data_IF_315566454054
#
_entry.id   IF_315566454054
#
_cell.length_a   1.000
_cell.length_b   1.000
_cell.length_c   1.000
_cell.angle_alpha   90.00
_cell.angle_beta   90.00
_cell.angle_gamma   90.00
#
_symmetry.space_group_name_H-M   'P 1'
#
loop_
_entity.id
_entity.type
_entity.pdbx_description
1 polymer ?
#
# COMPACT_ATOMS: atom_id res chain seq x y z
N UNK A 1 0.75 -18.19 13.69
CA UNK A 1 -0.30 -19.30 13.30
C UNK A 1 0.24 -18.76 11.58
N UNK A 2 1.10 -20.11 11.32
CA UNK A 2 1.72 -20.13 10.15
C UNK A 2 1.00 -20.30 9.08
N UNK A 3 0.29 -19.20 8.27
CA UNK A 3 -0.59 -18.76 7.12
C UNK A 3 0.18 -18.79 6.21
N UNK A 4 0.60 -19.65 5.38
CA UNK A 4 1.34 -20.28 4.29
C UNK A 4 0.46 -20.39 3.32
N UNK A 5 -0.33 -18.72 2.42
CA UNK A 5 -0.97 -18.88 1.16
C UNK A 5 0.33 -19.06 -0.27
N UNK A 6 -0.38 -20.05 -0.47
CA UNK A 6 0.56 -20.59 -1.57
C UNK A 6 -0.54 -20.57 -2.85
N UNK A 7 0.28 -19.73 -3.95
CA UNK A 7 -0.34 -19.56 -4.78
C UNK A 7 0.19 -20.37 -6.32
N UNK A 8 -0.62 -21.59 -6.58
CA UNK A 8 -0.35 -22.47 -7.55
C UNK A 8 -0.42 -21.65 -8.57
N UNK A 9 0.39 -21.69 -9.56
CA UNK A 9 0.38 -21.70 -11.30
C UNK A 9 1.31 -23.32 -11.84
N UNK A 10 0.46 -23.91 -12.54
CA UNK A 10 0.90 -25.08 -13.09
C UNK A 10 0.50 -24.89 -15.00
N UNK A 11 2.17 -24.85 -15.35
CA UNK A 11 1.71 -25.06 -16.98
C UNK A 11 2.53 -26.32 -17.50
N UNK A 12 2.43 -26.92 -18.15
CA UNK A 12 3.41 -28.48 -18.49
C UNK A 12 3.65 -27.69 -19.59
N UNK A 13 5.11 -28.73 -19.98
CA UNK A 13 5.53 -28.74 -21.39
C UNK A 13 6.65 -29.85 -21.68
N UNK A 14 6.50 -31.01 -22.78
CA UNK A 14 6.96 -31.84 -23.49
C UNK A 14 8.53 -31.60 -23.73
N UNK A 15 9.60 -32.24 -23.29
CA UNK A 15 10.71 -32.22 -23.92
C UNK A 15 10.86 -33.20 -24.97
N UNK A 16 11.08 -32.63 -26.37
CA UNK A 16 11.85 -33.74 -27.62
C UNK A 16 13.41 -33.07 -27.27
N UNK A 17 14.38 -33.71 -27.17
CA UNK A 17 15.38 -32.81 -27.25
C UNK A 17 15.77 -33.80 -28.54
N UNK A 18 16.64 -32.11 -28.97
CA UNK A 18 17.06 -32.04 -30.50
C UNK A 18 18.39 -31.24 -30.17
N UNK A 19 19.39 -32.10 -30.50
CA UNK A 19 20.45 -31.47 -30.14
C UNK A 19 21.46 -30.40 -31.54
N UNK A 20 21.03 -28.88 -30.80
CA UNK A 20 21.95 -28.25 -31.90
C UNK A 20 22.82 -27.80 -31.30
N UNK A 21 23.92 -27.57 -32.31
CA UNK A 21 25.16 -27.06 -31.88
C UNK A 21 25.02 -25.30 -30.81
N UNK A 22 25.84 -25.33 -29.50
CA UNK A 22 25.78 -23.87 -28.72
C UNK A 22 26.45 -23.18 -29.58
N UNK A 23 25.60 -22.31 -29.55
CA UNK A 23 26.60 -20.80 -30.16
C UNK A 23 26.18 -20.20 -28.83
N UNK A 24 27.15 -20.06 -27.91
CA UNK A 24 27.44 -18.96 -26.65
C UNK A 24 26.60 -17.48 -26.83
N UNK A 25 25.45 -17.33 -27.33
CA UNK A 25 24.88 -15.67 -27.10
C UNK A 25 24.75 -15.53 -25.95
N UNK A 26 25.70 -14.71 -25.67
CA UNK A 26 25.39 -13.72 -24.58
C UNK A 26 24.09 -13.49 -24.01
N UNK A 27 23.85 -13.56 -23.08
CA UNK A 27 22.44 -13.45 -22.56
C UNK A 27 22.05 -12.22 -22.86
N UNK A 28 21.11 -11.70 -23.49
CA UNK A 28 20.44 -10.07 -23.64
C UNK A 28 20.23 -9.82 -22.34
N UNK A 29 20.59 -8.79 -21.62
CA UNK A 29 19.96 -8.34 -20.27
C UNK A 29 18.05 -8.46 -20.31
N UNK A 30 17.38 -8.97 -19.62
CA UNK A 30 15.84 -8.69 -19.55
C UNK A 30 15.73 -7.44 -19.66
N UNK A 31 15.12 -7.07 -20.57
CA UNK A 31 14.08 -5.54 -20.83
C UNK A 31 14.04 -5.09 -19.19
N UNK A 32 14.91 -3.55 -19.39
CA UNK A 32 14.69 -3.46 -17.76
C UNK A 32 12.99 -2.63 -18.10
N UNK A 33 12.60 -2.95 -16.28
CA UNK A 33 11.22 -2.60 -16.28
C UNK A 33 11.05 -1.33 -16.66
N UNK A 34 9.61 -1.11 -17.27
CA UNK A 34 9.19 0.67 -17.43
C UNK A 34 9.66 1.34 -16.00
N UNK A 35 10.14 2.12 -16.13
CA UNK A 35 10.36 3.18 -15.13
C UNK A 35 9.30 4.01 -14.02
N UNK A 36 7.90 3.69 -14.53
CA UNK A 36 6.62 3.71 -13.90
C UNK A 36 6.72 2.80 -12.95
N UNK A 37 6.90 1.76 -13.20
CA UNK A 37 6.63 0.39 -11.87
C UNK A 37 8.06 0.71 -10.94
N UNK A 38 9.06 1.63 -10.63
CA UNK A 38 9.80 1.58 -9.74
C UNK A 38 9.87 2.67 -8.73
N UNK A 39 9.89 1.68 -7.43
CA UNK A 39 9.18 2.35 -5.58
C UNK A 39 10.55 2.41 -5.28
N UNK A 40 11.21 3.15 -4.71
CA UNK A 40 10.67 4.82 -4.45
C UNK A 40 11.17 5.09 -6.18
N UNK A 41 9.74 5.91 -6.16
CA UNK A 41 9.85 6.61 -7.61
C UNK A 41 11.31 7.54 -8.17
N UNK A 42 11.76 7.40 -9.27
CA UNK A 42 12.95 8.52 -10.31
C UNK A 42 12.12 9.89 -10.07
N UNK A 43 13.23 10.80 -9.51
CA UNK A 43 13.09 11.92 -9.06
C UNK A 43 11.89 12.85 -10.16
N UNK A 44 11.13 13.48 -9.80
CA UNK A 44 10.58 14.18 -10.89
C UNK A 44 10.98 15.88 -10.52
N UNK A 45 11.99 16.13 -10.11
CA UNK A 45 12.68 17.63 -10.16
C UNK A 45 11.45 18.17 -9.13
N UNK A 46 11.29 17.88 -8.38
CA UNK A 46 9.62 18.80 -7.50
C UNK A 46 8.61 19.29 -8.53
N UNK A 47 8.61 18.84 -9.49
CA UNK A 47 7.22 18.94 -10.38
C UNK A 47 6.03 17.63 -9.68
N UNK A 48 4.91 18.09 -9.88
CA UNK A 48 3.81 17.25 -9.13
C UNK A 48 3.31 16.86 -10.82
N UNK A 49 3.74 15.27 -10.51
CA UNK A 49 3.16 14.76 -11.74
C UNK A 49 1.81 13.81 -11.25
N UNK A 50 0.97 13.36 -12.28
CA UNK A 50 -0.46 12.75 -12.26
C UNK A 50 0.62 10.93 -10.83
N UNK A 51 -0.85 10.39 -10.37
CA UNK A 51 -0.14 9.38 -9.59
C UNK A 51 -0.10 7.69 -10.97
N UNK A 52 0.57 7.10 -11.10
CA UNK A 52 0.68 5.83 -12.07
C UNK A 52 -0.66 4.83 -11.31
N UNK A 53 -1.36 4.58 -12.91
CA UNK A 53 -2.35 3.75 -12.70
C UNK A 53 -2.90 2.98 -11.73
N UNK A 54 -1.67 2.60 -11.56
CA UNK A 54 -1.77 1.30 -10.17
C UNK A 54 -1.68 1.46 -8.84
N UNK A 55 -1.87 3.24 -9.06
CA UNK A 55 -2.33 3.59 -7.02
C UNK A 55 -3.57 3.36 -7.32
N UNK A 56 -4.07 3.46 -8.43
CA UNK A 56 -6.06 3.42 -8.38
C UNK A 56 -6.07 1.74 -8.44
N UNK A 57 -5.36 1.06 -8.74
CA UNK A 57 -5.55 -0.52 -8.43
C UNK A 57 -6.57 -0.57 -7.86
N UNK A 58 -7.45 -2.17 -7.19
CA UNK A 58 -8.40 -1.82 -6.42
C UNK A 58 -7.59 -3.10 -5.58
N UNK A 59 -7.93 -3.33 -4.42
CA UNK A 59 -6.97 -3.68 -3.75
C UNK A 59 -7.88 -4.49 -2.59
N UNK A 60 -7.71 -5.57 -1.99
CA UNK A 60 -8.29 -6.41 -1.37
C UNK A 60 -7.87 -7.03 -0.21
N UNK A 61 -7.92 -6.45 1.27
CA UNK A 61 -7.21 -6.80 2.57
C UNK A 61 -7.94 -7.68 3.78
N UNK A 62 -7.73 -8.76 4.21
CA UNK A 62 -7.81 -9.40 5.68
C UNK A 62 -8.31 -8.59 6.44
N UNK A 63 -9.21 -7.81 7.04
CA UNK A 63 -9.75 -7.29 7.55
C UNK A 63 -11.25 -7.47 8.08
N UNK A 64 -11.37 -7.15 9.55
CA UNK A 64 -13.08 -7.04 10.21
C UNK A 64 -13.61 -8.49 9.86
N UNK A 65 -12.44 -9.59 10.19
CA UNK A 65 -13.12 -11.14 10.12
C UNK A 65 -13.42 -11.32 8.55
N UNK A 66 -13.00 -10.72 8.01
CA UNK A 66 -13.46 -11.01 6.08
C UNK A 66 -12.41 -10.56 5.49
N UNK A 67 -12.45 -10.59 4.00
CA UNK A 67 -12.13 -9.62 2.90
C UNK A 67 -13.05 -8.40 3.08
N UNK A 68 -11.83 -7.35 3.10
CA UNK A 68 -12.28 -6.04 2.38
C UNK A 68 -11.56 -5.34 1.51
N UNK A 69 -12.47 -4.91 0.68
CA UNK A 69 -11.91 -4.31 -0.93
C UNK A 69 -12.00 -2.49 -0.96
N UNK A 70 -10.70 -2.01 -1.05
CA UNK A 70 -10.68 -0.71 -1.13
C UNK A 70 -11.02 -0.39 -2.82
N UNK A 71 -11.72 0.37 -3.83
CA UNK A 71 -11.58 0.82 -4.34
C UNK A 71 -11.38 2.57 -5.16
N UNK A 72 -10.24 2.89 -5.15
CA UNK A 72 -10.54 4.18 -5.49
C UNK A 72 -11.42 4.90 -6.80
N UNK A 73 -12.35 5.86 -6.16
CA UNK A 73 -13.26 6.15 -7.37
C UNK A 73 -13.04 7.03 -8.53
N UNK A 74 -12.25 8.14 -7.98
CA UNK A 74 -11.84 9.16 -8.48
C UNK A 74 -10.34 8.88 -9.08
N UNK A 75 -10.09 7.96 -10.16
CA UNK A 75 -8.43 7.66 -11.37
C UNK A 75 -8.04 9.30 -12.01
N UNK A 76 -7.05 9.54 -11.50
CA UNK A 76 -6.11 10.78 -12.05
C UNK A 76 -6.84 12.37 -10.83
N UNK A 77 -7.23 12.40 -9.89
CA UNK A 77 -6.96 13.83 -9.16
C UNK A 77 -5.33 13.31 -7.89
N UNK A 78 -5.36 12.34 -7.85
CA UNK A 78 -4.19 12.28 -7.28
C UNK A 78 -2.57 12.42 -7.59
N UNK A 79 -1.94 13.01 -7.23
CA UNK A 79 -0.57 13.83 -7.72
C UNK A 79 0.79 13.47 -6.57
N UNK A 80 1.98 13.24 -7.30
CA UNK A 80 3.13 12.61 -6.83
C UNK A 80 4.27 13.80 -7.00
N UNK A 81 5.25 14.09 -5.77
CA UNK A 81 6.27 15.09 -6.49
C UNK A 81 7.66 13.71 -5.57
N UNK A 82 8.44 13.44 -6.21
CA UNK A 82 9.61 13.02 -5.71
C UNK A 82 10.85 14.12 -5.76
N UNK A 83 11.47 13.78 -4.74
CA UNK A 83 13.14 14.68 -4.81
C UNK A 83 14.29 13.45 -4.18
N UNK A 84 14.96 13.00 -4.67
CA UNK A 84 16.57 12.89 -4.43
C UNK A 84 17.06 13.36 -3.83
N UNK A 85 17.75 13.09 -2.98
CA UNK A 85 18.71 13.84 -2.32
C UNK A 85 20.22 14.04 -2.83
N UNK A 86 21.14 14.86 -1.99
CA UNK A 86 22.53 14.64 -2.68
C UNK A 86 22.95 13.10 -1.85
N UNK A 87 22.42 13.09 -0.32
CA UNK A 87 22.75 12.05 0.14
C UNK A 87 22.33 10.69 -0.59
N UNK A 88 21.20 10.82 -1.44
CA UNK A 88 20.55 9.39 -1.91
C UNK A 88 19.09 9.10 -1.36
N UNK A 89 18.84 9.74 -0.15
CA UNK A 89 17.26 9.92 0.39
C UNK A 89 16.48 10.17 -0.86
N UNK A 90 15.58 9.47 -1.11
CA UNK A 90 14.20 9.93 -1.71
C UNK A 90 13.02 10.40 -0.58
N UNK A 91 12.70 11.71 -1.24
CA UNK A 91 11.43 11.99 -0.83
C UNK A 91 10.22 12.38 -1.34
N UNK A 92 8.85 11.50 -1.52
CA UNK A 92 7.72 11.41 -2.16
C UNK A 92 7.09 12.36 -1.28
N UNK A 93 6.49 13.19 -1.68
CA UNK A 93 5.08 13.83 -1.51
C UNK A 93 3.63 13.85 -2.28
N UNK A 94 3.01 13.28 -1.60
CA UNK A 94 1.34 13.16 -2.09
C UNK A 94 0.31 14.41 -2.08
N UNK A 95 -0.35 14.39 -2.73
CA UNK A 95 -2.06 14.78 -2.61
C UNK A 95 -2.92 15.03 -3.41
N UNK A 96 -3.79 15.66 -3.28
CA UNK A 96 -5.06 15.55 -3.98
C UNK A 96 -6.49 14.94 -3.18
N UNK A 97 -7.26 15.33 -3.69
CA UNK A 97 -8.50 14.61 -3.40
C UNK A 97 -9.26 13.43 -4.04
N UNK A 98 -8.47 12.35 -3.38
CA UNK A 98 -8.69 11.22 -3.55
C UNK A 98 -9.74 10.50 -2.58
N UNK A 99 -10.65 9.43 -3.50
CA UNK A 99 -11.43 9.09 -3.07
C UNK A 99 -11.68 7.80 -3.39
N UNK A 100 -12.51 6.78 -2.15
CA UNK A 100 -12.13 5.65 -1.92
C UNK A 100 -13.71 4.77 -1.37
N UNK A 101 -13.55 3.75 -2.17
CA UNK A 101 -14.70 3.23 -1.70
C UNK A 101 -14.57 1.62 -0.58
N UNK A 102 -15.14 1.52 -0.32
CA UNK A 102 -14.76 0.08 1.00
C UNK A 102 -15.87 -0.61 1.11
N UNK A 103 -15.97 -1.96 0.65
CA UNK A 103 -16.59 -2.72 0.86
C UNK A 103 -16.31 -4.16 1.63
N UNK A 104 -17.12 -4.60 2.54
CA UNK A 104 -16.84 -5.80 3.54
C UNK A 104 -17.62 -6.91 2.49
N UNK A 105 -16.73 -8.08 2.04
CA UNK A 105 -17.20 -9.09 1.29
C UNK A 105 -18.35 -10.23 1.96
N UNK A 106 -18.15 -10.18 3.40
CA UNK A 106 -19.17 -10.78 4.37
C UNK A 106 -20.63 -10.86 3.72
N UNK A 107 -20.88 -9.56 4.29
CA UNK A 107 -22.08 -8.53 4.32
C UNK A 107 -22.46 -7.46 3.18
N UNK A 108 -21.20 -7.28 2.31
CA UNK A 108 -21.52 -6.40 1.18
C UNK A 108 -21.87 -5.08 1.86
N UNK A 109 -21.48 -5.01 3.07
CA UNK A 109 -21.39 -3.37 4.16
C UNK A 109 -20.46 -2.67 2.87
N UNK A 110 -20.78 -1.01 2.71
CA UNK A 110 -19.89 -0.67 1.81
C UNK A 110 -19.73 1.22 2.31
N UNK A 111 -18.59 1.41 2.40
CA UNK A 111 -18.87 2.72 2.83
C UNK A 111 -18.56 3.54 1.25
N UNK A 112 -18.95 4.34 0.72
CA UNK A 112 -19.02 4.92 -0.48
C UNK A 112 -18.01 6.55 -0.31
N UNK A 113 -17.28 6.99 -1.12
CA UNK A 113 -16.72 8.47 -1.37
C UNK A 113 -16.02 8.76 -0.22
N UNK A 114 -15.13 7.63 0.69
CA UNK A 114 -14.18 8.08 2.01
C UNK A 114 -13.39 9.22 1.11
N UNK A 115 -13.41 10.32 1.52
CA UNK A 115 -12.40 11.22 0.95
C UNK A 115 -11.62 11.15 2.39
N UNK A 116 -9.92 10.96 1.36
CA UNK A 116 -8.58 11.09 1.62
C UNK A 116 -7.81 12.27 0.82
N UNK A 117 -8.18 13.35 1.59
CA UNK A 117 -7.61 14.62 0.96
C UNK A 117 -6.18 15.12 1.94
N UNK A 118 -6.17 14.21 2.50
CA UNK A 118 -4.69 14.24 3.48
C UNK A 118 -3.08 14.65 2.89
N UNK A 119 -2.43 15.17 2.98
CA UNK A 119 -1.11 15.25 2.65
C UNK A 119 -0.29 14.28 3.36
N UNK A 120 0.22 13.44 2.37
CA UNK A 120 1.52 12.41 2.69
C UNK A 120 2.68 12.77 2.25
N UNK A 121 3.79 12.55 3.37
CA UNK A 121 4.97 12.42 2.58
C UNK A 121 5.47 10.94 3.01
N UNK A 122 6.87 10.25 2.42
CA UNK A 122 7.07 9.74 2.22
C UNK A 122 8.51 9.60 2.13
N UNK A 123 9.68 9.34 3.24
CA UNK A 123 10.78 9.27 2.56
C UNK A 123 11.49 8.21 2.92
N UNK A 124 12.54 7.45 2.05
CA UNK A 124 12.71 6.44 2.17
C UNK A 124 14.68 6.77 2.17
N UNK A 125 15.34 6.24 2.63
CA UNK A 125 16.95 6.23 2.99
C UNK A 125 17.38 5.53 1.47
N UNK A 126 18.87 5.96 1.45
CA UNK A 126 19.63 5.76 0.61
C UNK A 126 19.52 4.52 -0.21
N UNK A 127 19.24 3.45 0.88
CA UNK A 127 19.68 1.97 0.68
C UNK A 127 18.17 1.40 0.80
N UNK A 128 17.08 1.85 1.02
CA UNK A 128 15.09 2.00 0.97
C UNK A 128 14.45 0.69 1.90
N UNK A 129 15.91 0.77 3.12
CA UNK A 129 15.39 -0.19 4.02
C UNK A 129 15.01 0.64 5.06
N UNK A 130 15.00 1.74 5.31
CA UNK A 130 14.04 2.53 5.94
C UNK A 130 13.03 3.62 5.67
N UNK A 131 11.93 3.33 5.83
CA UNK A 131 10.98 4.43 5.52
C UNK A 131 10.17 5.21 6.46
N UNK A 132 10.24 6.37 6.31
CA UNK A 132 9.34 7.27 7.60
C UNK A 132 8.65 7.80 6.39
N UNK A 133 6.94 7.69 7.07
CA UNK A 133 5.77 8.45 6.63
C UNK A 133 5.32 9.40 7.67
N UNK A 134 4.67 10.25 6.89
CA UNK A 134 3.69 11.24 7.42
C UNK A 134 2.70 11.83 6.80
N UNK A 135 1.39 11.18 7.37
CA UNK A 135 0.26 11.42 6.95
C UNK A 135 -0.77 12.95 8.08
N UNK A 136 -0.86 14.03 7.01
CA UNK A 136 -1.33 14.82 8.11
C UNK A 136 -2.91 15.65 7.13
N UNK A 137 -3.76 15.61 7.75
CA UNK A 137 -5.44 15.66 7.38
C UNK A 137 -6.11 14.51 7.66
N UNK A 138 -7.51 14.08 7.08
CA UNK A 138 -8.45 12.77 6.40
C UNK A 138 -6.98 12.06 5.65
N UNK A 139 -6.90 11.00 6.18
CA UNK A 139 -6.43 9.87 5.56
C UNK A 139 -6.87 8.43 6.28
N UNK A 140 -6.77 7.25 5.69
CA UNK A 140 -7.30 5.70 5.82
C UNK A 140 -5.81 5.54 6.21
N UNK A 141 -5.84 4.28 7.38
CA UNK A 141 -4.55 3.81 7.62
C UNK A 141 -4.79 2.12 8.17
N UNK A 142 -4.20 1.48 7.44
CA UNK A 142 -4.27 -0.38 7.82
C UNK A 142 -2.92 -0.86 7.88
N UNK A 143 -3.20 -1.80 8.98
CA UNK A 143 -2.21 -2.09 9.49
C UNK A 143 -1.54 -3.85 8.11
N UNK A 144 -0.95 -3.47 7.29
CA UNK A 144 -0.23 -4.78 6.35
C UNK A 144 0.01 -6.20 6.91
N UNK A 145 0.92 -5.97 8.26
CA UNK A 145 1.69 -7.01 8.32
C UNK A 145 1.22 -6.84 10.79
N UNK A 146 2.40 -8.12 10.94
CA UNK A 146 1.92 -7.96 12.32
C UNK A 146 2.95 -6.96 12.99
N UNK A 147 3.87 -6.39 12.46
CA UNK A 147 4.75 -5.35 13.11
C UNK A 147 3.45 -4.18 13.09
N UNK A 148 2.84 -4.05 11.78
CA UNK A 148 2.21 -2.56 11.61
C UNK A 148 0.95 -2.81 12.61
N UNK A 149 0.44 -4.13 13.05
CA UNK A 149 -0.45 -4.20 14.33
C UNK A 149 0.02 -4.34 15.43
N UNK A 150 0.94 -4.64 15.48
CA UNK A 150 1.97 -3.96 17.17
C UNK A 150 1.69 -2.77 17.39
N UNK A 151 2.64 -2.21 16.05
CA UNK A 151 3.17 -0.37 16.48
C UNK A 151 1.78 0.29 16.73
N UNK A 152 0.12 -0.30 15.98
CA UNK A 152 -0.86 0.36 16.19
C UNK A 152 -1.37 -0.27 17.30
N UNK A 153 -1.38 -0.95 17.86
CA UNK A 153 -1.75 -1.46 19.35
C UNK A 153 -1.29 -0.99 20.56
N UNK A 154 0.34 -0.58 20.08
CA UNK A 154 0.99 0.69 20.90
C UNK A 154 0.99 1.40 21.16
N UNK A 155 0.31 2.30 19.84
CA UNK A 155 -0.36 3.52 19.68
C UNK A 155 -1.46 3.62 20.86
N UNK A 156 -2.39 3.00 20.78
CA UNK A 156 -3.70 2.57 21.49
C UNK A 156 -5.01 2.92 20.05
N UNK A 157 -3.75 2.49 18.77
CA UNK A 157 -5.37 2.87 17.47
C UNK A 157 -5.58 1.68 17.00
N UNK A 158 -6.58 1.68 16.61
CA UNK A 158 -7.13 0.50 15.81
C UNK A 158 -6.18 -0.38 14.38
N UNK A 159 -6.58 -1.33 14.04
CA UNK A 159 -5.66 -2.13 13.11
C UNK A 159 -6.36 -1.62 11.63
N UNK A 160 -7.15 -0.58 11.79
CA UNK A 160 -7.71 -0.20 10.39
C UNK A 160 -8.66 0.93 10.86
N UNK A 161 -8.54 2.16 10.33
CA UNK A 161 -9.02 3.64 10.91
C UNK A 161 -8.94 4.48 10.29
N UNK A 162 -10.32 5.42 10.12
CA UNK A 162 -9.56 6.94 9.40
C UNK A 162 -10.03 7.64 10.69
N UNK A 163 -9.01 8.74 10.57
CA UNK A 163 -8.76 9.95 11.04
C UNK A 163 -8.94 11.81 10.16
N UNK A 164 -9.77 12.06 10.53
CA UNK A 164 -9.84 13.86 9.93
C UNK A 164 -9.24 14.75 9.97
N UNK A 165 -8.40 14.83 11.64
CA UNK A 165 -7.16 15.71 11.48
C UNK A 165 -6.38 15.76 12.37
N UNK A 166 -5.40 16.41 12.43
CA UNK A 166 -3.87 16.20 12.89
C UNK A 166 -3.03 15.77 12.03
N UNK A 167 -2.08 14.68 12.52
CA UNK A 167 -0.92 14.29 11.92
C UNK A 167 -0.69 12.84 12.35
N UNK A 168 -0.24 11.86 11.71
CA UNK A 168 0.50 10.39 12.27
C UNK A 168 1.38 10.24 11.55
N UNK A 169 2.33 10.26 11.81
CA UNK A 169 4.14 9.78 11.43
C UNK A 169 4.33 8.19 12.08
N UNK A 170 5.15 7.67 11.06
CA UNK A 170 5.49 6.44 11.85
C UNK A 170 7.38 6.40 10.76
N UNK A 171 7.85 5.44 11.58
CA UNK A 171 9.17 4.74 10.93
C UNK A 171 9.35 3.29 10.69
N UNK A 172 9.32 3.07 9.68
CA UNK A 172 9.44 1.44 9.28
C UNK A 172 10.81 1.12 8.93
N UNK A 173 11.57 -0.14 9.37
CA UNK A 173 12.56 -0.50 8.95
C UNK A 173 12.03 -2.25 8.33
N UNK A 174 12.61 -2.13 6.96
CA UNK A 174 12.36 -3.36 6.26
C UNK A 174 13.58 -4.43 6.22
N UNK A 175 13.28 -5.70 6.23
CA UNK A 175 14.15 -6.77 5.70
C UNK A 175 15.50 -6.58 4.72
N UNK A 176 15.12 -6.08 3.99
CA UNK A 176 15.31 -5.35 2.39
C UNK A 176 15.03 -4.14 2.01
N UNK A 177 15.51 -3.73 1.13
CA UNK A 177 15.15 -2.54 0.28
C UNK A 177 14.34 -3.46 -0.84
N UNK A 178 13.02 -2.46 -1.25
CA UNK A 178 11.76 -2.96 -2.19
C UNK A 178 12.80 -3.22 -3.58
N UNK A 179 12.27 -4.05 -4.36
CA UNK A 179 12.41 -4.79 -5.41
C UNK A 179 11.22 -4.13 -6.74
N UNK A 180 11.09 -3.42 -7.49
CA UNK A 180 10.00 -3.16 -7.96
C UNK A 180 9.72 -4.38 -8.89
N UNK A 181 7.95 -4.23 -8.78
CA UNK A 181 7.03 -4.83 -8.83
C UNK A 181 7.01 -6.12 -8.35
N UNK A 182 8.24 -6.29 -7.29
CA UNK A 182 7.90 -7.14 -6.16
C UNK A 182 6.91 -6.64 -5.10
N UNK A 183 6.62 -8.32 -4.31
CA UNK A 183 6.01 -7.67 -2.78
C UNK A 183 6.91 -6.94 -1.93
N UNK A 184 6.91 -6.28 -0.91
CA UNK A 184 7.54 -5.17 -0.22
C UNK A 184 8.36 -6.44 0.45
N UNK A 185 9.38 -6.34 1.34
CA UNK A 185 10.07 -7.12 2.23
C UNK A 185 9.54 -7.05 3.57
N UNK A 186 9.40 -7.84 4.74
CA UNK A 186 8.37 -8.13 5.91
C UNK A 186 9.30 -6.97 6.41
N UNK A 187 8.43 -6.24 7.24
CA UNK A 187 9.12 -4.93 8.30
C UNK A 187 9.56 -6.08 9.73
N UNK A 188 10.51 -5.62 9.93
CA UNK A 188 11.50 -6.17 11.01
C UNK A 188 11.02 -5.30 12.66
N UNK A 189 10.79 -3.55 12.09
CA UNK A 189 10.44 -3.19 13.22
C UNK A 189 9.30 -1.98 12.58
N UNK A 190 8.12 -1.39 13.19
CA UNK A 190 7.49 0.02 12.98
C UNK A 190 7.09 0.45 14.02
N UNK A 191 7.50 1.95 14.25
CA UNK A 191 7.21 2.75 14.87
C UNK A 191 6.74 4.13 14.91
N UNK A 192 5.47 4.25 15.92
CA UNK A 192 4.52 5.65 15.52
C UNK A 192 5.14 6.19 16.42
N UNK A 193 6.30 7.51 15.41
CA UNK A 193 6.96 8.39 16.52
C UNK A 193 6.01 9.68 16.59
N UNK A 194 5.09 9.82 15.72
CA UNK A 194 4.43 11.22 16.21
C UNK A 194 2.78 10.94 15.81
N UNK A 195 1.79 10.58 17.05
CA UNK A 195 0.25 10.37 16.97
C UNK A 195 -0.13 11.51 17.62
N UNK A 196 -1.13 12.42 16.71
CA UNK A 196 -2.11 13.93 17.13
C UNK A 196 -3.07 13.65 16.26
N UNK A 197 -3.49 12.51 15.76
CA UNK A 197 -4.59 11.90 14.96
C UNK A 197 -6.28 12.30 15.90
N UNK A 198 -6.78 12.75 15.05
CA UNK A 198 -8.40 13.46 16.06
C UNK A 198 -9.06 13.04 15.23
N UNK A 199 -10.60 12.34 15.71
CA UNK A 199 -11.43 12.15 15.25
C UNK A 199 -11.49 10.46 14.33
N UNK A 200 -10.64 9.92 15.31
CA UNK A 200 -10.31 8.31 14.95
C UNK A 200 -11.28 7.98 14.73
N UNK A 201 -11.72 7.12 13.88
CA UNK A 201 -12.93 6.16 13.83
C UNK A 201 -12.33 4.61 13.49
N UNK A 202 -12.61 3.48 14.09
CA UNK A 202 -12.35 2.05 13.85
C UNK A 202 -13.47 2.13 12.55
N UNK A 203 -12.58 1.10 11.20
CA UNK A 203 -12.82 1.24 10.32
C UNK A 203 -13.90 -0.18 10.22
N UNK A 204 -13.86 -0.99 10.97
CA UNK A 204 -14.12 -2.04 11.38
C UNK A 204 -16.03 -1.51 11.87
N UNK A 205 -15.84 -0.77 12.50
CA UNK A 205 -16.99 -0.30 13.45
C UNK A 205 -18.05 0.77 12.50
N UNK A 206 -17.59 0.78 11.62
CA UNK A 206 -18.31 1.72 10.28
C UNK A 206 -19.17 0.63 9.71
N UNK A 207 -17.70 -0.22 8.79
CA UNK A 207 -19.05 -1.11 8.16
C UNK A 207 -19.76 -2.21 9.09
N UNK A 208 -19.70 -2.48 10.33
CA UNK A 208 -20.73 -2.57 10.88
C UNK A 208 -22.09 -2.15 11.40
N UNK A 209 -22.01 -0.95 11.12
CA UNK A 209 -23.34 0.36 11.31
C UNK A 209 -23.47 0.59 10.04
N UNK A 210 -22.80 0.09 8.34
CA UNK A 210 -22.80 0.30 7.12
C UNK A 210 -23.40 -1.30 6.17
N UNK A 211 -23.52 -2.04 7.57
CA UNK A 211 -23.89 -3.29 7.13
C UNK A 211 -25.51 -3.79 6.95
N UNK A 212 -26.38 -3.65 5.67
CA UNK A 212 -27.60 -3.76 5.05
C UNK A 212 -28.15 -4.18 6.24
N UNK A 213 -29.81 -3.73 7.02
CA UNK A 213 -30.15 -4.41 7.67
C UNK A 213 -30.59 -5.96 7.43
N UNK A 214 -30.48 -6.79 8.28
CA UNK A 214 -30.63 -8.13 7.81
C UNK A 214 -31.77 -8.49 7.50
N UNK A 215 -32.40 -9.19 6.25
CA UNK A 215 -33.94 -9.06 5.54
C UNK A 215 -34.37 -9.91 6.67
N UNK A 216 -35.61 -9.75 7.43
CA UNK A 216 -36.72 -10.55 8.17
C UNK A 216 -36.40 -12.09 7.47
N UNK A 217 -36.37 -12.96 8.87
CA UNK A 217 -36.34 -14.31 8.00
C UNK A 217 -37.93 -14.62 7.55
N UNK A 218 -37.65 -15.10 6.76
CA UNK A 218 -38.96 -15.49 6.03
C UNK A 218 -39.93 -16.48 7.23
#
# INVERSE_FOLDING_TARGET
MDTTHRVIAATAALLLAVAAPATAAEPTPPPEPPAENQFPPASTHGKFVPLPEEFFATDTVPLCGSEVTIAADDAGTGRYRALVTDEGDTVVEYRGDLTVDITRASDGATLEDVLLDGRAIETYDADGVTATFDYTGPSLVIAVDEMDVQAMEEAGLPQAFIYLSGRLSSTITLESAPVPGQQPPPAVSVEITENTAEYVVDLCDLLDQAAPEAAPAP
#
